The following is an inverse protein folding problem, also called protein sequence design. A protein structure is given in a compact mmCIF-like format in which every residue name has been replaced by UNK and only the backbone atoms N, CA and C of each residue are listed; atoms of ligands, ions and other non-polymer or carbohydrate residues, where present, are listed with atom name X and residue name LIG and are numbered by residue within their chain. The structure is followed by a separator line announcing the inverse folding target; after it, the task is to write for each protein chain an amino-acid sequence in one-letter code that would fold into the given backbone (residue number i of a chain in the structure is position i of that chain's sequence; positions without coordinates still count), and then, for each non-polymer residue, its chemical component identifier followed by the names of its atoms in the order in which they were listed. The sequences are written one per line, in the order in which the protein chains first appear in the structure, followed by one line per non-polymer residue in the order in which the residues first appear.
data_IF_172959552436
#
_entry.id   IF_172959552436
#
_cell.length_a   1.000
_cell.length_b   1.000
_cell.length_c   1.000
_cell.angle_alpha   90.00
_cell.angle_beta   90.00
_cell.angle_gamma   90.00
#
_symmetry.space_group_name_H-M   'P 1'
#
loop_
_entity.id
_entity.type
_entity.pdbx_description
1 polymer ?
#
# COMPACT_ATOMS: atom_id res chain seq x y z
N UNK A 1 13.43 -6.02 -20.41
CA UNK A 1 12.62 -5.49 -18.94
C UNK A 1 12.67 -7.08 -18.23
N UNK A 2 13.04 -6.86 -17.45
CA UNK A 2 13.84 -8.00 -16.16
C UNK A 2 12.19 -8.40 -15.62
N UNK A 3 11.84 -9.72 -15.79
CA UNK A 3 10.34 -9.70 -14.83
C UNK A 3 10.60 -11.01 -14.11
N UNK A 4 10.46 -10.95 -12.78
CA UNK A 4 10.34 -11.97 -12.10
C UNK A 4 9.60 -13.19 -12.44
N UNK A 5 10.38 -14.07 -12.91
CA UNK A 5 8.65 -15.01 -12.88
C UNK A 5 8.17 -15.51 -11.84
N UNK A 6 6.82 -15.88 -11.77
CA UNK A 6 6.19 -17.01 -10.30
C UNK A 6 6.42 -16.59 -9.16
N UNK A 7 7.77 -17.90 -9.68
CA UNK A 7 8.28 -18.83 -8.35
C UNK A 7 9.73 -17.46 -7.73
N UNK A 8 10.26 -16.55 -8.45
CA UNK A 8 10.87 -15.62 -8.55
C UNK A 8 10.39 -14.91 -7.95
N UNK A 9 9.24 -13.93 -7.84
CA UNK A 9 8.10 -13.23 -7.28
C UNK A 9 8.16 -14.11 -5.58
N UNK A 10 7.38 -15.21 -5.68
CA UNK A 10 7.43 -15.59 -4.70
C UNK A 10 8.18 -15.60 -3.63
N UNK A 11 9.66 -16.07 -3.93
CA UNK A 11 10.67 -16.35 -3.02
C UNK A 11 11.55 -14.86 -2.97
N UNK A 12 11.19 -13.91 -3.73
CA UNK A 12 11.70 -12.08 -3.28
C UNK A 12 11.14 -11.90 -2.12
N UNK A 13 12.18 -10.46 -1.81
CA UNK A 13 11.58 -10.20 -0.44
C UNK A 13 10.04 -9.06 -1.10
N UNK A 14 10.08 -8.26 -0.82
CA UNK A 14 8.83 -7.47 -0.80
C UNK A 14 9.22 -6.51 -2.00
N UNK A 15 8.66 -6.29 -2.52
CA UNK A 15 8.77 -4.55 -3.95
C UNK A 15 9.20 -3.96 -3.08
N UNK A 16 10.16 -3.16 -3.91
CA UNK A 16 10.35 -1.87 -3.28
C UNK A 16 9.19 -0.49 -4.01
N UNK A 17 8.40 -1.00 -3.33
CA UNK A 17 7.48 -0.08 -4.50
C UNK A 17 6.49 0.51 -2.81
N UNK A 18 5.92 1.29 -2.65
CA UNK A 18 5.08 1.98 -1.79
C UNK A 18 3.64 2.40 -1.88
N UNK A 19 2.70 2.09 -2.26
CA UNK A 19 1.35 2.93 -2.76
C UNK A 19 1.23 3.48 -1.82
N UNK A 20 0.48 4.26 -2.50
CA UNK A 20 -0.10 6.63 -1.72
C UNK A 20 -1.37 6.59 -1.66
N UNK A 21 -2.02 6.19 -1.05
CA UNK A 21 -3.74 6.55 -0.96
C UNK A 21 -4.15 7.34 -0.53
N UNK A 22 -4.28 9.02 -1.41
CA UNK A 22 -4.59 9.83 -1.30
C UNK A 22 -6.00 10.30 -1.53
N UNK A 23 -6.75 10.74 -0.01
CA UNK A 23 -8.00 11.37 0.20
C UNK A 23 -8.96 10.11 -0.55
N UNK A 24 -8.60 8.80 -0.15
CA UNK A 24 -9.47 7.92 -0.83
C UNK A 24 -10.38 7.25 0.58
N UNK A 25 -12.01 7.80 0.06
CA UNK A 25 -13.14 7.86 0.65
C UNK A 25 -14.00 6.68 0.45
N UNK A 26 -13.62 5.83 -0.43
CA UNK A 26 -14.24 4.33 -0.21
C UNK A 26 -13.67 3.24 0.62
N UNK A 27 -14.21 2.38 1.55
CA UNK A 27 -13.58 1.57 2.47
C UNK A 27 -13.20 0.44 1.53
N UNK A 28 -14.23 0.32 0.81
CA UNK A 28 -14.18 -0.93 -0.73
C UNK A 28 -12.68 -0.88 -0.68
N UNK A 29 -12.46 0.39 -1.62
CA UNK A 29 -11.40 0.11 -2.71
C UNK A 29 -9.88 0.38 -1.48
N UNK A 30 -10.22 1.20 -0.69
CA UNK A 30 -9.32 0.44 0.66
C UNK A 30 -8.63 -0.80 0.66
N UNK A 31 -9.62 -1.62 1.50
CA UNK A 31 -8.94 -2.68 1.19
C UNK A 31 -9.12 -3.28 0.04
N UNK A 32 -9.51 -3.37 -1.26
CA UNK A 32 -9.04 -4.15 -2.65
C UNK A 32 -7.74 -3.71 -2.68
N UNK A 33 -6.83 -2.36 -2.28
CA UNK A 33 -5.68 -2.35 -2.71
C UNK A 33 -5.11 -3.45 -1.31
N UNK A 34 -4.81 -3.23 -0.33
CA UNK A 34 -4.66 -4.04 0.59
C UNK A 34 -4.22 -5.52 0.22
N UNK A 35 -5.08 -5.65 -0.48
CA UNK A 35 -5.50 -7.58 -1.01
C UNK A 35 -4.72 -7.41 -2.22
N UNK A 36 -4.34 -6.59 -3.02
CA UNK A 36 -3.51 -6.74 -3.95
C UNK A 36 -2.43 -5.99 -3.87
N UNK A 37 -1.88 -4.89 -3.07
CA UNK A 37 -0.64 -5.47 -2.29
C UNK A 37 -0.17 -6.36 -1.49
N UNK A 38 -0.42 -7.23 -0.90
CA UNK A 38 -0.30 -8.27 -0.39
C UNK A 38 -0.17 -9.00 -1.39
N UNK A 39 -0.84 -9.73 -2.35
CA UNK A 39 -0.70 -10.53 -3.48
C UNK A 39 0.79 -10.39 -3.97
N UNK A 40 1.10 -8.62 -4.69
CA UNK A 40 2.06 -8.26 -5.23
C UNK A 40 3.35 -8.10 -4.53
N UNK A 41 2.80 -8.69 -2.95
CA UNK A 41 4.39 -8.07 -1.82
C UNK A 41 4.97 -6.93 -2.01
N UNK A 42 3.95 -6.02 -1.87
CA UNK A 42 4.40 -4.45 -1.77
C UNK A 42 4.86 -3.96 -0.94
N UNK A 43 6.19 -3.15 -0.94
CA UNK A 43 6.76 -3.12 0.68
C UNK A 43 5.55 -2.35 1.94
N UNK A 44 5.29 -1.58 1.38
CA UNK A 44 4.40 -0.96 2.40
C UNK A 44 3.03 -0.15 1.57
N UNK A 45 1.54 0.45 1.90
CA UNK A 45 0.99 1.14 1.64
C UNK A 45 0.90 2.47 2.67
N UNK A 46 1.25 3.97 1.92
CA UNK A 46 1.14 4.82 2.84
C UNK A 46 -0.67 5.84 2.83
N UNK A 47 -1.49 5.64 3.71
CA UNK A 47 -3.09 6.36 3.81
C UNK A 47 -2.92 7.73 4.32
N UNK A 48 -3.27 8.36 3.14
CA UNK A 48 -3.30 10.27 3.57
C UNK A 48 -4.80 10.34 3.25
N UNK A 49 -5.06 12.07 4.54
CA UNK A 49 -6.01 12.77 4.50
C UNK A 49 -6.99 11.65 5.16
N UNK A 50 -7.95 12.10 4.54
CA UNK A 50 -9.50 11.53 4.93
C UNK A 50 -9.47 9.79 4.70
N UNK A 51 -8.23 9.26 4.01
CA UNK A 51 -8.16 7.61 3.97
C UNK A 51 -8.26 6.94 5.25
N UNK A 52 -9.29 5.92 4.96
CA UNK A 52 -9.60 5.35 6.32
C UNK A 52 -8.21 4.51 6.69
N UNK A 53 -7.84 3.93 7.79
CA UNK A 53 -6.81 2.94 8.33
C UNK A 53 -7.44 1.87 8.79
N UNK A 54 -6.91 1.14 9.13
CA UNK A 54 -6.90 -0.18 10.20
C UNK A 54 -6.72 -0.32 11.12
N UNK A 55 -7.58 -0.86 12.08
CA UNK A 55 -8.88 -1.71 11.76
C UNK A 55 -9.76 -1.07 11.41
N UNK A 56 -10.33 -1.79 10.01
CA UNK A 56 -11.78 -1.59 10.04
C UNK A 56 -12.27 -2.02 9.43
N UNK A 57 -13.80 -2.48 9.93
CA UNK A 57 -14.71 -3.78 9.14
C UNK A 57 -14.86 -4.24 8.23
N UNK A 58 -15.18 -2.61 7.69
CA UNK A 58 -15.23 -2.47 5.85
C UNK A 58 -14.00 -2.68 4.89
N UNK A 59 -13.35 -2.55 5.54
CA UNK A 59 -11.74 -2.69 4.77
C UNK A 59 -11.50 -3.87 5.12
N UNK A 60 -11.66 -5.01 6.07
CA UNK A 60 -11.60 -6.47 6.34
C UNK A 60 -12.11 -7.42 5.25
N UNK A 61 -13.55 -6.56 5.16
CA UNK A 61 -14.09 -7.50 4.23
C UNK A 61 -13.36 -7.50 2.72
N UNK A 62 -13.12 -6.73 2.27
CA UNK A 62 -11.75 -6.57 0.88
C UNK A 62 -11.11 -7.31 1.18
N UNK A 63 -10.20 -6.41 2.10
CA UNK A 63 -8.63 -6.67 2.29
C UNK A 63 -8.34 -8.53 2.33
N UNK A 64 -9.48 -9.13 3.44
CA UNK A 64 -8.74 -10.39 2.95
C UNK A 64 -7.91 -10.75 3.95
N UNK A 65 -7.77 -9.79 5.36
CA UNK A 65 -6.17 -10.09 5.87
C UNK A 65 -5.07 -9.28 5.35
N UNK A 66 -5.28 -8.87 4.39
CA UNK A 66 -4.20 -8.35 3.52
C UNK A 66 -3.77 -6.86 4.52
N UNK A 67 -4.91 -6.44 5.26
CA UNK A 67 -4.13 -5.46 6.03
C UNK A 67 -3.44 -5.83 7.23
N UNK A 68 -3.28 -7.20 7.41
CA UNK A 68 -2.34 -7.45 8.52
C UNK A 68 -0.96 -7.85 7.93
N UNK A 69 -0.76 -8.28 6.70
CA UNK A 69 0.36 -8.70 6.11
C UNK A 69 1.63 -7.30 5.32
N UNK A 70 0.42 -6.47 5.38
CA UNK A 70 0.85 -5.38 4.39
C UNK A 70 1.35 -4.47 5.45
N UNK A 71 2.25 -3.48 5.21
CA UNK A 71 3.00 -2.41 6.30
C UNK A 71 2.55 -1.69 6.13
N UNK A 72 1.64 -0.83 6.80
CA UNK A 72 1.06 0.48 6.63
C UNK A 72 1.09 2.03 7.44
N UNK A 73 0.92 3.30 6.84
CA UNK A 73 1.48 4.11 8.32
C UNK A 73 0.54 5.00 7.15
N UNK A 74 -0.11 6.01 8.24
CA UNK A 74 -1.27 6.98 8.45
C UNK A 74 -0.27 8.41 8.10
N UNK A 75 -0.68 9.36 7.35
CA UNK A 75 -0.23 11.04 6.96
C UNK A 75 -1.18 11.91 6.88
N UNK A 76 -1.41 12.84 7.26
CA UNK A 76 -2.01 13.57 7.61
C UNK A 76 -2.42 14.11 5.69
N UNK A 77 -1.61 14.20 5.18
CA UNK A 77 -1.43 15.03 3.95
C UNK A 77 -0.31 14.38 3.28
N UNK A 78 -0.75 14.07 2.25
CA UNK A 78 -0.17 13.67 0.78
C UNK A 78 1.37 13.97 0.79
N UNK A 79 1.74 15.39 0.80
CA UNK A 79 3.15 15.83 1.33
C UNK A 79 3.96 15.31 2.04
N UNK A 80 3.38 15.10 3.26
CA UNK A 80 4.14 14.22 4.20
C UNK A 80 4.33 13.23 3.65
N UNK A 81 3.84 12.47 2.97
CA UNK A 81 4.26 10.71 2.57
C UNK A 81 4.94 11.13 1.50
N UNK A 82 4.54 11.93 0.71
CA UNK A 82 5.73 12.15 -0.72
C UNK A 82 7.26 12.21 -0.17
N UNK A 83 7.34 13.56 0.98
CA UNK A 83 8.38 13.98 1.38
C UNK A 83 9.04 12.43 2.12
N UNK A 84 8.90 11.93 2.75
CA UNK A 84 8.95 10.77 3.60
C UNK A 84 10.13 9.90 2.35
N UNK A 85 8.91 9.30 1.27
CA UNK A 85 9.15 8.78 0.43
C UNK A 85 10.73 8.88 -0.62
N UNK A 86 10.54 10.50 -0.87
CA UNK A 86 11.81 11.38 -1.12
C UNK A 86 13.12 10.78 0.03
N UNK A 87 12.74 11.40 0.45
CA UNK A 87 14.39 11.26 1.58
C UNK A 87 14.54 9.35 1.54
N UNK A 88 13.86 9.01 1.60
CA UNK A 88 13.93 7.46 1.46
C UNK A 88 14.68 6.95 -0.02
N UNK A 89 14.46 7.38 -1.06
CA UNK A 89 15.08 6.95 -2.31
C UNK A 89 13.51 6.85 -3.31
N UNK A 90 12.59 6.70 -2.94
CA UNK A 90 11.77 6.27 -3.55
C UNK A 90 11.17 6.81 -5.31
N UNK A 91 10.77 6.53 -5.99
CA UNK A 91 10.44 7.00 -7.11
C UNK A 91 8.84 7.19 -6.34
N UNK A 92 8.30 8.46 -6.75
CA UNK A 92 6.63 8.56 -6.64
C UNK A 92 5.63 8.88 -7.64
N UNK A 93 5.10 7.93 -8.03
CA UNK A 93 3.46 7.64 -8.90
C UNK A 93 2.59 8.35 -8.02
N UNK A 94 1.28 9.02 -8.86
CA UNK A 94 0.46 9.32 -7.96
C UNK A 94 -0.87 8.05 -9.00
N UNK A 95 -1.66 7.82 -8.23
CA UNK A 95 -2.88 6.92 -8.55
C UNK A 95 -4.21 8.17 -8.71
#
# INVERSE_FOLDING_TARGET
MNRLTLEEFKEAEKLPLIVVLDDVRSLYNVGSVFRSCDAFRVEAVYLCGITATPPNTEIHKTALGGEDSVDWEYFKTTEEAVEKLKQKGYFVYSI
#
